data_IF_495311234690
#
_entry.id   IF_495311234690
#
_cell.length_a   1.000
_cell.length_b   1.000
_cell.length_c   1.000
_cell.angle_alpha   90.00
_cell.angle_beta   90.00
_cell.angle_gamma   90.00
#
_symmetry.space_group_name_H-M   'P 1'
#
loop_
_entity.id
_entity.type
_entity.pdbx_description
1 polymer ?
#
# COMPACT_ATOMS: atom_id res chain seq x y z
N UNK A 1 -9.48 -16.64 -44.64
CA UNK A 1 -8.92 -15.78 -45.16
C UNK A 1 -8.86 -14.21 -43.70
N UNK A 2 -7.72 -13.90 -43.06
CA UNK A 2 -6.82 -13.42 -42.99
C UNK A 2 -6.60 -12.28 -42.35
N UNK A 3 -6.42 -11.71 -41.10
CA UNK A 3 -6.52 -10.53 -40.57
C UNK A 3 -7.36 -9.13 -40.59
N UNK A 4 -7.20 -8.42 -40.22
CA UNK A 4 -6.31 -7.20 -39.25
C UNK A 4 -6.30 -6.52 -38.04
N UNK A 5 -5.65 -7.02 -37.26
CA UNK A 5 -5.38 -6.02 -36.13
C UNK A 5 -4.75 -4.59 -36.28
N UNK A 6 -5.58 -3.68 -35.66
CA UNK A 6 -4.60 -1.83 -36.09
C UNK A 6 -4.52 -1.47 -34.43
N UNK A 7 -3.53 -1.50 -33.42
CA UNK A 7 -3.57 -1.02 -32.32
C UNK A 7 -2.53 0.19 -32.41
N UNK A 8 -3.18 1.72 -31.90
CA UNK A 8 -2.96 2.78 -32.13
C UNK A 8 -1.88 3.23 -31.18
N UNK A 9 -0.72 3.18 -30.86
CA UNK A 9 0.33 3.72 -30.30
C UNK A 9 0.07 5.52 -30.74
N UNK A 10 -0.04 5.80 -29.33
CA UNK A 10 0.22 7.57 -29.14
C UNK A 10 1.04 7.61 -28.29
N UNK A 11 2.66 7.56 -28.83
CA UNK A 11 4.15 8.59 -28.00
C UNK A 11 4.03 9.67 -29.25
N UNK A 12 3.68 11.07 -28.42
CA UNK A 12 4.33 12.01 -29.40
C UNK A 12 5.41 12.69 -28.36
N UNK A 13 6.76 12.58 -28.27
CA UNK A 13 7.47 13.37 -27.80
C UNK A 13 7.73 15.09 -28.22
N UNK A 14 7.73 15.73 -27.31
CA UNK A 14 8.91 16.96 -27.42
C UNK A 14 9.97 16.86 -26.42
N UNK A 15 11.23 16.24 -26.59
CA UNK A 15 12.42 17.12 -26.67
C UNK A 15 12.99 18.15 -25.78
N UNK A 16 14.01 17.43 -25.37
CA UNK A 16 15.10 18.59 -25.56
C UNK A 16 16.61 17.74 -25.48
N UNK A 17 17.42 18.42 -26.24
CA UNK A 17 18.89 18.02 -27.12
C UNK A 17 19.47 18.44 -26.29
N UNK A 18 20.50 17.04 -25.71
CA UNK A 18 22.32 16.88 -26.14
C UNK A 18 22.70 15.93 -26.68
N UNK A 19 23.41 16.08 -27.60
CA UNK A 19 23.92 15.25 -28.34
C UNK A 19 25.57 14.40 -28.11
N UNK A 20 25.13 13.13 -27.50
CA UNK A 20 26.46 12.29 -28.37
C UNK A 20 26.48 10.98 -28.29
N UNK A 21 27.39 10.15 -29.48
CA UNK A 21 27.27 8.89 -29.82
C UNK A 21 26.60 7.63 -28.95
N UNK A 22 25.91 6.84 -29.53
CA UNK A 22 25.74 5.37 -29.16
C UNK A 22 24.90 4.88 -30.55
N UNK A 23 24.74 5.09 -31.68
CA UNK A 23 24.11 4.26 -32.61
C UNK A 23 24.87 2.83 -32.74
N UNK A 24 24.60 1.58 -31.81
CA UNK A 24 25.05 0.70 -32.69
C UNK A 24 24.95 -0.86 -31.09
N UNK A 25 24.22 0.60 -29.63
CA UNK A 25 24.48 -0.97 -28.75
C UNK A 25 22.94 -1.10 -28.56
N UNK A 26 21.81 -0.45 -28.60
CA UNK A 26 20.66 -0.27 -28.66
C UNK A 26 19.61 -1.58 -29.09
N UNK A 27 20.07 -2.08 -30.65
CA UNK A 27 19.95 -2.85 -31.18
C UNK A 27 19.75 -3.94 -30.90
N UNK A 28 20.76 -4.32 -30.06
CA UNK A 28 20.35 -6.12 -29.56
C UNK A 28 20.42 -6.02 -28.15
N UNK A 29 20.33 -4.97 -27.17
CA UNK A 29 19.46 -5.07 -25.85
C UNK A 29 18.25 -5.05 -26.58
N UNK A 30 17.42 -4.18 -27.19
CA UNK A 30 15.87 -4.08 -27.55
C UNK A 30 15.21 -6.07 -27.86
N UNK A 31 16.32 -6.32 -28.64
CA UNK A 31 16.05 -7.51 -29.24
C UNK A 31 16.09 -8.52 -28.46
N UNK A 32 16.83 -8.44 -27.66
CA UNK A 32 16.87 -9.55 -26.21
C UNK A 32 15.82 -9.26 -24.90
N UNK A 33 15.04 -8.47 -24.98
CA UNK A 33 14.20 -8.15 -23.82
C UNK A 33 12.86 -8.78 -24.12
N UNK A 34 12.17 -8.54 -25.41
CA UNK A 34 11.30 -8.75 -26.20
C UNK A 34 11.22 -10.91 -26.55
N UNK A 35 11.89 -11.35 -25.65
CA UNK A 35 12.19 -12.79 -26.00
C UNK A 35 12.25 -13.58 -24.48
N UNK A 36 11.32 -13.16 -23.56
CA UNK A 36 11.25 -13.87 -22.15
C UNK A 36 9.89 -13.33 -21.53
N UNK A 37 9.52 -12.19 -21.65
CA UNK A 37 8.31 -11.77 -20.81
C UNK A 37 7.21 -12.49 -22.25
N UNK A 38 5.76 -12.89 -21.56
CA UNK A 38 4.75 -13.48 -22.47
C UNK A 38 4.09 -15.08 -22.50
N UNK A 39 5.54 -16.25 -22.25
CA UNK A 39 4.39 -17.14 -22.40
C UNK A 39 4.39 -18.04 -20.93
N UNK A 40 5.02 -18.27 -20.29
CA UNK A 40 5.19 -19.10 -18.72
C UNK A 40 3.85 -18.22 -17.85
N UNK A 41 3.72 -17.79 -17.75
CA UNK A 41 3.17 -17.34 -16.33
C UNK A 41 1.70 -17.07 -16.79
N UNK A 42 0.61 -17.75 -15.76
CA UNK A 42 -0.80 -17.63 -16.04
C UNK A 42 -1.28 -17.27 -14.65
N UNK A 43 -2.50 -16.26 -15.10
CA UNK A 43 -3.08 -15.56 -13.99
C UNK A 43 -3.70 -16.79 -12.89
N UNK A 44 -3.71 -16.55 -11.53
CA UNK A 44 -4.02 -17.30 -10.60
C UNK A 44 -5.36 -16.17 -10.00
N UNK A 45 -6.15 -16.77 -9.71
CA UNK A 45 -7.60 -16.00 -8.81
C UNK A 45 -7.34 -16.57 -7.78
N UNK A 46 -7.28 -15.22 -6.70
CA UNK A 46 -8.01 -15.48 -5.15
C UNK A 46 -9.28 -14.57 -5.49
N UNK A 47 -10.36 -15.62 -4.33
CA UNK A 47 -11.10 -15.03 -3.93
C UNK A 47 -11.96 -15.09 -2.66
N UNK A 48 -12.15 -14.10 -2.11
CA UNK A 48 -12.08 -14.02 -0.82
C UNK A 48 -13.81 -14.81 -0.60
N UNK A 49 -14.19 -15.82 0.66
CA UNK A 49 -15.04 -16.54 0.54
C UNK A 49 -16.28 -15.69 1.51
N UNK A 50 -15.89 -14.68 2.03
CA UNK A 50 -16.77 -14.17 3.00
C UNK A 50 -16.55 -12.39 2.17
N UNK A 51 -17.68 -11.19 1.86
CA UNK A 51 -17.84 -10.18 2.15
C UNK A 51 -16.56 -9.38 3.32
N UNK A 52 -15.96 -8.57 2.69
CA UNK A 52 -14.86 -7.77 3.28
C UNK A 52 -15.25 -5.91 3.63
N UNK A 53 -15.61 -5.63 4.43
CA UNK A 53 -16.16 -4.14 4.38
C UNK A 53 -17.30 -4.11 3.91
N UNK A 54 -17.70 -4.72 3.17
CA UNK A 54 -19.22 -4.44 2.51
C UNK A 54 -18.98 -5.12 1.13
N UNK A 55 -17.78 -5.55 0.50
CA UNK A 55 -17.33 -5.51 -0.98
C UNK A 55 -16.66 -6.99 -0.94
N UNK A 56 -17.52 -8.14 -2.28
CA UNK A 56 -16.74 -9.18 -2.35
C UNK A 56 -15.09 -8.77 -2.80
N UNK A 57 -14.67 -9.50 -2.46
CA UNK A 57 -12.77 -9.06 -2.66
C UNK A 57 -12.16 -10.38 -3.77
N UNK A 58 -11.57 -10.16 -4.85
CA UNK A 58 -10.81 -10.76 -5.53
C UNK A 58 -9.46 -9.95 -5.60
N UNK A 59 -8.41 -11.01 -5.84
CA UNK A 59 -6.93 -10.97 -6.24
C UNK A 59 -6.54 -11.77 -8.33
N UNK A 60 -6.35 -10.78 -8.86
CA UNK A 60 -5.67 -11.71 -9.88
C UNK A 60 -3.87 -11.77 -9.92
N UNK A 61 -3.33 -12.65 -9.90
CA UNK A 61 -2.15 -12.42 -9.25
C UNK A 61 -1.21 -13.46 -10.50
N UNK A 62 -0.37 -12.67 -10.44
CA UNK A 62 0.79 -12.96 -11.46
C UNK A 62 2.10 -13.48 -10.67
N UNK A 63 2.45 -14.83 -10.25
CA UNK A 63 3.68 -15.77 -9.54
C UNK A 63 4.59 -15.13 -10.24
N UNK A 64 5.68 -14.45 -9.87
CA UNK A 64 6.80 -14.61 -10.16
C UNK A 64 8.07 -14.98 -10.00
N UNK A 65 8.44 -14.89 -8.51
CA UNK A 65 9.34 -16.03 -7.96
C UNK A 65 8.43 -16.19 -6.87
N UNK A 66 9.75 -16.91 -5.34
CA UNK A 66 9.79 -17.15 -4.27
C UNK A 66 9.74 -15.31 -3.42
N UNK A 67 9.35 -15.40 -2.38
CA UNK A 67 9.66 -14.17 -1.49
C UNK A 67 11.39 -14.27 -1.06
N UNK A 68 11.87 -13.24 -1.47
CA UNK A 68 13.14 -13.18 -0.72
C UNK A 68 13.46 -12.77 0.58
N UNK A 69 12.68 -13.57 1.44
CA UNK A 69 12.77 -13.29 2.89
C UNK A 69 13.42 -14.77 3.55
N UNK A 70 14.49 -15.23 4.35
CA UNK A 70 14.82 -15.87 4.89
C UNK A 70 14.07 -16.88 5.40
N UNK A 71 13.49 -18.03 4.53
CA UNK A 71 12.96 -19.13 5.76
C UNK A 71 11.47 -19.09 5.29
N UNK A 72 11.00 -17.99 4.37
CA UNK A 72 9.78 -18.16 3.29
C UNK A 72 9.74 -19.24 2.59
N UNK A 73 8.44 -20.16 2.20
CA UNK A 73 8.38 -20.52 0.62
C UNK A 73 7.54 -20.09 -0.04
N UNK A 74 6.95 -19.15 0.25
CA UNK A 74 5.98 -18.30 -0.07
C UNK A 74 6.75 -18.01 -1.72
N UNK A 75 5.30 -17.69 -2.21
CA UNK A 75 5.51 -16.75 -3.88
C UNK A 75 5.49 -15.46 -3.69
N UNK A 76 5.70 -14.88 -4.66
CA UNK A 76 5.35 -13.28 -4.78
C UNK A 76 5.17 -12.59 -5.61
N UNK A 77 4.58 -11.51 -6.00
CA UNK A 77 4.67 -11.07 -7.77
C UNK A 77 2.83 -9.96 -7.48
N UNK A 78 3.22 -9.14 -8.40
CA UNK A 78 1.85 -8.06 -8.41
C UNK A 78 0.74 -8.98 -8.86
N UNK A 79 -0.63 -8.04 -8.11
CA UNK A 79 -1.64 -8.28 -7.96
C UNK A 79 -2.39 -7.00 -8.33
N UNK A 80 -3.77 -7.34 -9.08
CA UNK A 80 -4.57 -6.41 -9.25
C UNK A 80 -5.85 -6.89 -8.03
N UNK A 81 -6.23 -6.16 -7.36
CA UNK A 81 -7.17 -5.98 -6.18
C UNK A 81 -8.16 -5.81 -6.58
N UNK A 82 -9.42 -6.56 -6.73
CA UNK A 82 -10.64 -5.79 -7.34
C UNK A 82 -11.69 -6.29 -6.26
N UNK A 83 -12.46 -4.80 -5.75
CA UNK A 83 -13.33 -4.85 -4.98
C UNK A 83 -14.92 -4.71 -5.33
N UNK A 84 -15.64 -5.71 -5.39
CA UNK A 84 -17.09 -5.36 -5.99
C UNK A 84 -18.14 -5.18 -4.89
N UNK A 85 -18.36 -3.87 -4.88
CA UNK A 85 -19.47 -3.26 -3.89
C UNK A 85 -20.83 -4.10 -3.76
N UNK A 86 -21.10 -4.95 -2.80
CA UNK A 86 -22.31 -6.37 -2.57
C UNK A 86 -23.39 -5.25 -3.12
N UNK A 87 -23.60 -4.03 -2.52
CA UNK A 87 -24.81 -3.21 -2.94
C UNK A 87 -25.16 -2.67 -4.27
N UNK A 88 -24.13 -1.89 -4.69
CA UNK A 88 -24.25 -0.98 -6.01
C UNK A 88 -23.50 -1.52 -7.29
N UNK A 89 -22.90 -2.68 -7.18
CA UNK A 89 -22.11 -3.69 -8.16
C UNK A 89 -20.84 -2.46 -8.74
N UNK A 90 -20.57 -1.45 -7.66
CA UNK A 90 -19.74 -0.78 -8.38
C UNK A 90 -18.05 -1.97 -8.15
N UNK A 91 -17.23 -1.60 -9.08
CA UNK A 91 -16.12 -2.49 -9.40
C UNK A 91 -14.94 -1.31 -8.42
N UNK A 92 -14.21 -1.37 -7.46
CA UNK A 92 -12.95 -0.67 -7.60
C UNK A 92 -12.02 -1.06 -7.54
N UNK A 93 -10.45 -1.10 -8.01
CA UNK A 93 -9.75 -1.78 -7.76
C UNK A 93 -8.05 -1.34 -7.13
N UNK A 94 -7.09 -1.91 -7.32
CA UNK A 94 -5.55 -1.27 -6.70
C UNK A 94 -4.90 -2.40 -7.15
N UNK A 95 -4.07 -1.91 -7.67
CA UNK A 95 -1.90 -2.30 -7.99
C UNK A 95 -1.83 -3.12 -6.73
N UNK A 96 -0.97 -4.43 -6.32
CA UNK A 96 -0.40 -4.69 -4.97
C UNK A 96 0.53 -5.08 -5.91
N UNK A 97 1.99 -4.80 -6.10
CA UNK A 97 3.08 -4.95 -6.92
C UNK A 97 3.71 -6.28 -6.38
N UNK A 98 3.50 -6.55 -5.05
CA UNK A 98 4.38 -7.74 -4.14
C UNK A 98 3.20 -8.46 -3.52
N UNK A 99 2.10 -8.61 -3.98
CA UNK A 99 1.04 -9.27 -3.83
C UNK A 99 1.78 -10.99 -3.17
N UNK A 100 1.21 -11.26 -1.88
CA UNK A 100 1.53 -12.67 -1.78
C UNK A 100 0.54 -13.28 -0.25
N UNK A 101 0.08 -14.75 -0.87
CA UNK A 101 -0.81 -15.29 -0.21
C UNK A 101 -0.23 -17.36 -0.22
N UNK A 102 -0.48 -17.29 0.78
CA UNK A 102 -0.41 -19.09 1.03
C UNK A 102 -0.90 -20.21 -0.19
N UNK A 103 -0.94 -20.71 -0.76
CA UNK A 103 -1.33 -21.50 -1.29
C UNK A 103 -1.80 -22.52 -1.16
N UNK A 104 -2.94 -23.08 -0.97
CA UNK A 104 -3.39 -24.53 -0.43
C UNK A 104 -2.69 -25.99 -1.32
N UNK A 105 -2.72 -26.57 -0.48
CA UNK A 105 -2.29 -27.85 -0.50
C UNK A 105 -2.42 -28.19 -1.96
N UNK A 106 -3.61 -28.40 -1.69
CA UNK A 106 -4.39 -29.12 -3.09
C UNK A 106 -3.87 -28.58 -4.69
N UNK A 107 -3.73 -27.30 -4.81
CA UNK A 107 -3.45 -26.22 -5.53
C UNK A 107 -2.36 -26.11 -5.89
N UNK A 108 -1.09 -26.60 -5.48
CA UNK A 108 0.47 -26.83 -5.59
C UNK A 108 0.01 -27.78 -6.91
N UNK A 109 -0.17 -28.48 -6.88
CA UNK A 109 0.01 -29.25 -8.40
C UNK A 109 0.06 -28.45 -9.67
N UNK A 110 -0.77 -27.12 -9.90
CA UNK A 110 -0.40 -26.21 -10.79
C UNK A 110 0.26 -25.10 -10.75
N UNK A 111 1.24 -25.19 -10.35
CA UNK A 111 2.69 -24.78 -9.83
C UNK A 111 3.87 -25.65 -10.43
N UNK A 112 5.02 -25.24 -10.66
CA UNK A 112 6.14 -26.37 -10.95
C UNK A 112 7.64 -24.95 -10.83
N UNK A 113 7.49 -26.05 -10.14
CA UNK A 113 9.57 -25.20 -9.20
C UNK A 113 10.45 -26.41 -9.35
N UNK A 114 11.55 -25.68 -9.58
CA UNK A 114 13.03 -26.24 -9.73
C UNK A 114 13.60 -26.34 -8.90
N UNK A 115 14.45 -26.68 -8.00
CA UNK A 115 15.20 -26.26 -6.86
C UNK A 115 14.87 -25.08 -6.19
N UNK A 116 13.50 -24.86 -5.53
CA UNK A 116 13.44 -24.44 -4.82
C UNK A 116 12.49 -22.89 -5.96
N UNK A 117 12.88 -23.24 -6.85
CA UNK A 117 12.62 -21.36 -8.18
C UNK A 117 11.41 -21.67 -8.64
N UNK A 118 10.23 -21.00 -8.95
CA UNK A 118 9.18 -20.76 -9.76
C UNK A 118 9.73 -21.00 -11.34
N UNK A 119 9.39 -22.09 -11.79
CA UNK A 119 8.81 -21.58 -13.42
C UNK A 119 8.18 -21.42 -14.60
N UNK A 120 7.13 -21.64 -13.47
CA UNK A 120 5.49 -21.72 -14.29
C UNK A 120 4.72 -22.19 -13.54
N UNK A 121 3.13 -21.57 -13.76
CA UNK A 121 2.13 -22.47 -13.41
C UNK A 121 0.67 -22.49 -14.78
N UNK A 122 -0.05 -22.91 -14.25
CA UNK A 122 -1.49 -23.05 -14.83
C UNK A 122 -2.43 -21.90 -14.11
N UNK A 123 -2.93 -21.78 -14.70
CA UNK A 123 -4.55 -20.67 -14.38
C UNK A 123 -5.38 -21.83 -13.02
N UNK A 124 -5.50 -21.16 -12.13
CA UNK A 124 -6.51 -22.03 -10.97
C UNK A 124 -6.95 -20.91 -10.24
N UNK A 125 -8.05 -21.00 -9.79
CA UNK A 125 -9.23 -20.22 -8.48
C UNK A 125 -9.03 -20.66 -7.40
N UNK A 126 -8.66 -19.93 -6.20
CA UNK A 126 -8.48 -20.41 -5.08
C UNK A 126 -9.27 -19.66 -4.09
N UNK A 127 -10.05 -20.33 -3.54
CA UNK A 127 -11.02 -19.21 -2.51
C UNK A 127 -10.18 -19.38 -0.90
N UNK A 128 -10.04 -17.93 -0.86
CA UNK A 128 -9.43 -17.89 0.93
C UNK A 128 -10.09 -17.09 1.56
N UNK A 129 -9.90 -17.30 2.94
CA UNK A 129 -10.82 -16.96 3.94
C UNK A 129 -9.52 -15.72 3.98
N UNK A 130 -10.47 -14.27 4.16
CA UNK A 130 -10.10 -13.30 5.20
C UNK A 130 -9.71 -13.54 6.46
N UNK A 131 -8.57 -13.15 6.55
CA UNK A 131 -8.35 -13.03 8.43
C UNK A 131 -7.91 -11.25 8.90
N UNK A 132 -9.15 -10.66 9.58
CA UNK A 132 -8.37 -9.71 9.89
C UNK A 132 -7.18 -9.58 11.07
N UNK A 133 -6.35 -8.94 10.52
CA UNK A 133 -5.17 -8.08 11.67
C UNK A 133 -5.86 -8.12 13.34
N UNK A 134 -4.87 -8.90 14.11
CA UNK A 134 -5.84 -8.28 15.52
C UNK A 134 -4.82 -7.34 15.32
N UNK A 135 -5.14 -5.94 16.46
CA UNK A 135 -4.26 -4.86 16.59
C UNK A 135 -4.44 -5.20 18.46
N UNK A 136 -4.69 -6.04 18.90
CA UNK A 136 -4.37 -6.06 20.21
C UNK A 136 -3.28 -6.07 20.64
N UNK A 137 -2.63 -4.80 21.29
CA UNK A 137 -1.20 -4.44 21.95
C UNK A 137 -0.19 -4.68 21.17
N UNK A 138 0.49 -4.45 20.24
CA UNK A 138 1.94 -3.42 19.94
C UNK A 138 2.96 -3.27 21.55
N UNK A 139 2.29 -4.53 22.19
CA UNK A 139 3.08 -4.50 23.73
C UNK A 139 3.53 -5.28 24.12
N UNK A 140 4.95 -5.52 24.42
CA UNK A 140 5.39 -6.60 25.59
C UNK A 140 4.61 -7.81 26.14
N UNK A 141 4.56 -8.74 25.60
CA UNK A 141 5.07 -10.29 26.65
C UNK A 141 5.21 -11.48 25.88
N UNK A 142 6.25 -11.64 26.54
CA UNK A 142 6.88 -12.75 26.26
C UNK A 142 6.08 -14.25 26.40
N UNK A 143 6.56 -15.04 25.66
CA UNK A 143 5.61 -15.94 25.54
C UNK A 143 4.72 -16.66 25.21
N UNK A 144 4.10 -16.67 23.46
CA UNK A 144 3.04 -17.47 23.47
C UNK A 144 4.02 -18.26 22.52
N UNK A 145 4.46 -19.73 22.36
CA UNK A 145 5.28 -20.67 21.45
C UNK A 145 4.24 -20.87 20.51
N UNK A 146 4.22 -20.68 19.69
CA UNK A 146 3.49 -21.29 18.11
C UNK A 146 2.92 -20.56 17.24
N UNK A 147 3.46 -19.29 17.35
CA UNK A 147 2.36 -18.70 16.50
C UNK A 147 3.48 -18.41 14.96
N UNK A 148 2.93 -19.00 14.22
CA UNK A 148 3.38 -18.70 12.43
C UNK A 148 2.75 -17.51 12.20
N UNK A 149 3.77 -16.88 11.54
CA UNK A 149 3.73 -15.49 10.46
C UNK A 149 2.49 -15.66 9.82
N UNK A 150 1.21 -15.32 10.13
CA UNK A 150 0.08 -15.37 8.88
C UNK A 150 0.54 -13.84 7.88
N UNK A 151 0.84 -14.05 6.81
CA UNK A 151 1.07 -12.30 5.80
C UNK A 151 -0.54 -12.01 5.43
N UNK A 152 -1.10 -11.02 5.83
CA UNK A 152 -2.16 -10.20 5.11
C UNK A 152 -1.79 -9.04 4.21
N UNK A 153 -2.57 -9.53 3.06
CA UNK A 153 -1.94 -8.24 1.88
C UNK A 153 -2.60 -7.21 2.34
N UNK A 154 -3.50 -7.12 2.67
CA UNK A 154 -4.40 -6.24 2.78
C UNK A 154 -5.61 -5.93 3.90
N UNK A 155 -5.77 -5.03 4.48
CA UNK A 155 -6.67 -4.80 5.11
C UNK A 155 -7.52 -3.06 5.29
N UNK A 156 -8.25 -2.94 5.92
CA UNK A 156 -9.14 -1.70 6.15
C UNK A 156 -8.71 -1.24 7.61
N UNK A 157 -8.42 0.16 7.36
CA UNK A 157 -8.59 0.55 9.00
C UNK A 157 -8.95 1.95 8.42
N UNK A 158 -9.41 3.39 9.27
CA UNK A 158 -9.20 4.42 9.73
C UNK A 158 -8.32 4.86 10.17
N UNK A 159 -7.54 5.70 9.47
CA UNK A 159 -6.17 6.09 9.62
C UNK A 159 -6.14 7.76 9.63
N UNK A 160 -7.24 8.44 9.26
CA UNK A 160 -7.33 9.71 9.13
C UNK A 160 -8.60 10.28 9.71
N UNK A 161 -8.75 9.68 11.17
CA UNK A 161 -9.79 10.04 11.96
C UNK A 161 -11.63 10.71 11.26
N UNK A 162 -11.66 10.15 10.74
CA UNK A 162 -13.18 10.46 9.17
C UNK A 162 -13.94 9.26 9.28
N UNK A 163 -13.77 8.58 10.72
CA UNK A 163 -14.58 7.13 10.52
C UNK A 163 -15.25 6.69 9.43
N UNK A 164 -14.01 6.90 8.33
CA UNK A 164 -13.92 5.97 7.20
C UNK A 164 -12.77 4.70 7.66
N UNK A 165 -13.25 3.94 6.71
CA UNK A 165 -11.70 3.28 6.68
C UNK A 165 -11.25 2.73 5.46
N UNK A 166 -9.57 3.57 5.48
CA UNK A 166 -8.74 3.16 4.41
C UNK A 166 -8.31 1.74 3.83
N UNK A 167 -7.98 1.81 2.75
CA UNK A 167 -7.69 0.76 2.14
C UNK A 167 -6.34 0.08 2.40
N UNK A 168 -5.47 -0.48 3.33
CA UNK A 168 -4.03 -0.70 3.58
C UNK A 168 -3.74 -1.92 3.04
N UNK A 169 -2.36 -1.81 1.82
CA UNK A 169 -1.33 -2.87 1.16
C UNK A 169 -0.31 -2.94 2.15
N UNK A 170 -0.39 -4.45 2.16
CA UNK A 170 1.06 -5.13 3.01
C UNK A 170 1.83 -5.28 2.04
N UNK A 171 3.04 -4.96 2.38
CA UNK A 171 4.26 -5.38 1.32
C UNK A 171 5.21 -6.07 1.69
N UNK A 172 5.25 -7.70 0.92
CA UNK A 172 5.83 -8.81 1.08
C UNK A 172 7.34 -8.43 1.73
N UNK A 173 7.90 -7.14 1.21
CA UNK A 173 9.19 -7.13 1.48
C UNK A 173 9.63 -6.17 2.94
N UNK A 174 10.28 -7.14 4.01
CA UNK A 174 10.61 -6.70 5.15
C UNK A 174 11.89 -5.68 4.76
N UNK A 175 11.85 -4.27 5.81
CA UNK A 175 13.21 -3.13 5.48
C UNK A 175 14.24 -4.28 5.73
N UNK A 176 15.27 -3.68 5.67
CA UNK A 176 16.69 -3.68 5.98
C UNK A 176 16.64 -3.87 7.63
N UNK A 177 15.88 -3.82 7.89
CA UNK A 177 15.94 -4.12 9.65
C UNK A 177 14.25 -4.49 10.28
N UNK A 178 13.47 -5.10 9.68
CA UNK A 178 12.22 -5.69 10.21
C UNK A 178 11.55 -4.81 9.87
N UNK A 179 10.28 -5.03 9.39
CA UNK A 179 9.12 -4.27 9.16
C UNK A 179 8.36 -4.22 7.40
N UNK A 180 7.47 -4.47 7.75
CA UNK A 180 6.45 -4.88 6.37
C UNK A 180 6.22 -3.55 5.93
N UNK A 181 6.40 -2.81 4.80
CA UNK A 181 6.03 -1.47 4.19
C UNK A 181 4.35 -1.56 4.15
N UNK A 182 3.96 -0.77 4.27
CA UNK A 182 2.34 -0.36 4.73
C UNK A 182 2.00 0.37 3.71
N UNK A 183 1.18 0.74 2.40
CA UNK A 183 0.97 1.87 1.43
C UNK A 183 -1.06 2.06 1.65
N UNK A 184 -0.76 3.56 2.08
CA UNK A 184 -2.60 3.61 2.72
C UNK A 184 -2.99 4.18 1.16
N UNK A 185 -4.13 3.56 0.85
CA UNK A 185 -4.83 4.08 -0.35
C UNK A 185 -6.54 4.81 0.54
N UNK A 186 -7.12 6.19 -0.27
CA UNK A 186 -8.18 6.82 0.02
C UNK A 186 -9.06 5.81 -0.52
N UNK A 187 -10.51 5.58 0.07
CA UNK A 187 -11.09 4.84 -0.40
C UNK A 187 -11.83 5.60 -2.07
N UNK A 188 -12.05 5.01 -2.79
CA UNK A 188 -12.54 5.26 -4.12
C UNK A 188 -13.76 6.50 -3.85
N UNK A 189 -14.04 7.20 -4.46
CA UNK A 189 -15.15 8.21 -4.38
C UNK A 189 -16.05 7.35 -5.92
N UNK A 190 -17.47 8.36 -6.32
CA UNK A 190 -18.21 7.57 -7.46
C UNK A 190 -17.29 8.08 -8.74
N UNK A 191 -17.11 9.23 -8.74
CA UNK A 191 -15.92 9.91 -10.26
C UNK A 191 -14.73 8.94 -10.15
N UNK A 192 -13.97 8.47 -9.70
CA UNK A 192 -12.94 7.59 -9.93
C UNK A 192 -12.81 6.01 -8.37
N UNK A 193 -13.19 5.10 -9.42
CA UNK A 193 -13.11 3.76 -8.64
C UNK A 193 -11.90 3.03 -8.68
N UNK A 194 -10.85 3.76 -8.61
CA UNK A 194 -9.13 3.22 -8.57
C UNK A 194 -8.96 3.76 -6.95
N UNK A 195 -8.46 2.94 -5.83
CA UNK A 195 -8.05 3.10 -5.36
C UNK A 195 -6.70 4.44 -5.17
N UNK A 196 -6.68 5.70 -4.40
CA UNK A 196 -5.74 6.58 -4.86
C UNK A 196 -5.00 6.37 -3.60
N UNK A 197 -3.23 6.38 -3.86
CA UNK A 197 -2.44 6.16 -3.03
C UNK A 197 -2.52 7.96 -2.26
N UNK A 198 -2.37 7.31 -0.72
CA UNK A 198 -2.09 8.91 0.31
C UNK A 198 -0.63 9.04 0.38
N UNK A 199 0.08 10.13 -0.67
CA UNK A 199 1.33 10.37 -0.76
C UNK A 199 2.04 11.08 0.30
N UNK A 200 0.87 12.06 1.32
CA UNK A 200 1.11 13.22 2.36
C UNK A 200 1.58 12.62 3.27
N UNK A 201 2.38 12.68 4.07
CA UNK A 201 2.37 12.93 5.61
C UNK A 201 1.13 12.87 6.21
N UNK A 202 0.96 12.30 7.46
CA UNK A 202 2.28 10.99 7.41
C UNK A 202 2.05 9.90 7.13
N UNK A 203 0.97 9.33 6.14
CA UNK A 203 0.89 8.53 5.39
C UNK A 203 1.73 7.78 4.37
N UNK A 204 3.05 8.25 3.69
CA UNK A 204 3.68 8.12 3.09
C UNK A 204 4.46 7.20 3.62
N UNK A 205 4.66 7.05 4.55
CA UNK A 205 5.66 6.13 5.96
C UNK A 205 5.13 5.25 6.65
N UNK A 206 3.99 4.73 6.53
CA UNK A 206 2.97 3.93 7.44
C UNK A 206 3.74 2.32 7.60
N UNK A 207 4.11 1.89 8.76
CA UNK A 207 4.77 0.77 8.97
C UNK A 207 4.12 -0.25 9.65
N UNK A 208 4.25 -0.89 10.37
CA UNK A 208 4.09 -1.67 12.13
C UNK A 208 3.00 -2.15 12.17
N UNK A 209 2.07 -2.83 11.04
CA UNK A 209 0.93 -3.57 11.37
C UNK A 209 0.57 -5.03 10.96
N UNK A 210 1.58 -5.83 12.38
CA UNK A 210 1.73 -6.94 12.77
C UNK A 210 0.54 -7.70 13.62
N UNK A 211 0.57 -9.27 12.94
CA UNK A 211 -0.12 -10.36 13.80
C UNK A 211 1.02 -10.84 14.56
N UNK A 212 1.66 -11.15 15.49
CA UNK A 212 2.21 -12.12 16.40
C UNK A 212 3.71 -10.81 16.12
N UNK A 213 4.29 -11.37 17.52
CA UNK A 213 5.51 -10.95 17.91
C UNK A 213 5.73 -8.99 18.07
N UNK A 214 5.64 -8.51 19.16
CA UNK A 214 5.93 -6.98 19.08
C UNK A 214 7.95 -6.66 19.48
N UNK A 215 8.55 -8.13 19.69
CA UNK A 215 9.79 -8.50 19.60
C UNK A 215 10.46 -9.03 17.99
N UNK A 216 9.68 -9.29 17.21
CA UNK A 216 10.78 -9.06 15.66
C UNK A 216 10.88 -7.82 15.76
N UNK A 217 12.74 -7.25 15.58
CA UNK A 217 12.98 -5.88 15.56
C UNK A 217 12.59 -4.97 14.37
N UNK A 218 11.50 -4.82 14.38
CA UNK A 218 11.08 -3.82 13.61
C UNK A 218 11.20 -2.48 14.20
N UNK A 219 12.58 -2.23 13.41
CA UNK A 219 13.06 -0.70 13.63
C UNK A 219 12.35 0.21 13.37
N UNK A 220 11.34 0.05 12.91
CA UNK A 220 10.35 1.07 12.93
C UNK A 220 8.98 0.75 12.88
N UNK A 221 7.85 1.24 13.33
CA UNK A 221 6.41 1.39 13.62
C UNK A 221 5.56 2.56 13.36
N UNK A 222 4.55 2.33 13.56
CA UNK A 222 3.28 3.37 13.57
C UNK A 222 2.13 3.05 14.20
N UNK A 223 1.97 3.66 15.35
CA UNK A 223 0.62 3.43 16.47
C UNK A 223 -0.66 4.21 15.97
N UNK A 224 -1.74 4.50 16.24
CA UNK A 224 -2.64 4.94 16.20
C UNK A 224 -3.25 5.13 17.01
N UNK A 225 -3.20 6.44 17.79
CA UNK A 225 -4.56 6.46 19.27
C UNK A 225 -5.67 7.64 18.81
N UNK A 226 -6.46 6.64 18.79
CA UNK A 226 -7.81 7.29 18.49
C UNK A 226 -8.05 8.01 19.67
N UNK A 227 -8.38 8.15 20.32
CA UNK A 227 -8.76 9.09 21.43
C UNK A 227 -8.09 10.28 21.41
N UNK A 228 -6.75 10.69 21.58
CA UNK A 228 -5.96 11.78 21.45
C UNK A 228 -6.20 12.62 19.74
N UNK A 229 -6.51 11.20 18.76
CA UNK A 229 -6.47 11.98 17.28
C UNK A 229 -4.88 12.05 17.10
N UNK A 230 -4.22 10.82 16.94
CA UNK A 230 -2.76 10.81 17.01
C UNK A 230 -1.83 9.79 16.43
N UNK A 231 -0.90 10.30 15.31
CA UNK A 231 -0.23 8.90 14.64
C UNK A 231 1.11 9.07 14.81
N UNK A 232 1.53 8.49 15.67
CA UNK A 232 3.37 8.20 16.06
C UNK A 232 3.70 6.93 15.17
N UNK A 233 5.05 7.91 14.37
CA UNK A 233 6.33 6.43 14.13
C UNK A 233 7.32 7.11 14.91
N UNK A 234 7.58 6.31 15.18
CA UNK A 234 8.80 5.36 15.82
C UNK A 234 9.94 4.83 15.23
N UNK A 235 10.87 5.61 15.34
CA UNK A 235 12.44 4.74 14.64
C UNK A 235 13.33 4.58 15.20
N UNK A 236 14.03 3.40 15.01
CA UNK A 236 15.20 2.62 16.03
C UNK A 236 16.80 2.46 15.44
N UNK A 237 17.80 3.65 14.91
CA UNK A 237 18.94 3.30 14.64
C UNK A 237 19.82 2.39 15.65
N UNK A 238 20.37 1.45 14.79
CA UNK A 238 21.13 0.43 15.36
C UNK A 238 22.07 0.53 16.45
N UNK A 239 22.25 1.35 16.44
CA UNK A 239 23.16 2.05 17.48
C UNK A 239 22.65 2.74 18.88
N UNK A 240 21.41 1.90 19.13
CA UNK A 240 20.60 2.42 20.28
C UNK A 240 19.64 3.77 20.57
N UNK A 241 19.55 4.70 19.79
CA UNK A 241 19.11 6.04 19.11
C UNK A 241 17.70 5.70 18.73
N UNK A 242 16.84 5.99 19.74
CA UNK A 242 15.32 6.03 19.61
C UNK A 242 14.39 7.30 19.25
N UNK A 243 14.35 7.21 18.40
CA UNK A 243 13.30 8.49 17.61
C UNK A 243 12.08 8.30 17.52
N UNK A 244 10.78 9.78 17.87
CA UNK A 244 9.94 9.84 17.47
C UNK A 244 9.03 10.87 16.60
N UNK A 245 8.37 10.49 15.61
CA UNK A 245 7.78 11.78 14.70
C UNK A 245 6.45 11.42 15.08
N UNK A 246 5.60 12.18 16.16
CA UNK A 246 3.77 12.45 16.07
C UNK A 246 3.27 13.51 15.40
N UNK A 247 1.56 13.00 15.09
CA UNK A 247 1.20 13.74 13.93
C UNK A 247 0.38 14.08 15.10
N UNK A 248 -0.15 15.01 15.10
CA UNK A 248 -1.49 15.63 15.70
C UNK A 248 -2.52 15.95 14.84
N UNK A 249 -3.94 15.46 14.67
CA UNK A 249 -4.97 15.78 14.53
C UNK A 249 -5.80 16.14 14.58
N UNK A 250 -6.41 17.21 14.33
CA UNK A 250 -7.55 18.02 14.76
C UNK A 250 -8.72 17.90 13.64
N UNK A 251 -10.31 18.41 14.31
CA UNK A 251 -11.41 18.70 13.65
C UNK A 251 -11.09 20.18 12.78
N UNK A 252 -11.79 19.89 11.61
CA UNK A 252 -11.96 21.16 11.42
C UNK A 252 -12.84 22.31 11.68
N UNK A 253 -12.69 23.54 12.00
CA UNK A 253 -13.28 24.28 12.77
C UNK A 253 -14.70 24.77 11.47
N UNK A 254 -15.11 24.10 10.12
CA UNK A 254 -15.94 23.91 9.39
C UNK A 254 -16.12 23.12 8.57
N UNK A 255 -16.04 21.73 9.54
CA UNK A 255 -16.05 20.11 8.81
C UNK A 255 -16.26 19.45 9.62
N UNK A 256 -16.83 17.88 9.22
CA UNK A 256 -16.02 17.23 10.21
C UNK A 256 -14.96 15.80 10.16
N UNK A 257 -14.36 16.74 9.34
CA UNK A 257 -13.01 16.24 8.65
C UNK A 257 -12.23 16.50 9.89
N UNK A 258 -11.01 15.60 9.81
CA UNK A 258 -9.65 16.01 10.60
C UNK A 258 -8.71 15.96 9.97
N UNK A 259 -7.72 17.12 10.24
CA UNK A 259 -6.65 17.85 9.44
C UNK A 259 -5.14 17.69 10.28
N UNK A 260 -4.20 17.55 9.69
CA UNK A 260 -3.12 17.46 10.22
C UNK A 260 -2.85 18.82 10.73
N UNK A 261 -3.15 18.87 11.94
CA UNK A 261 -2.25 20.51 12.56
C UNK A 261 -1.10 20.76 13.26
N UNK A 262 -0.46 19.55 13.95
CA UNK A 262 0.34 19.59 14.58
C UNK A 262 1.58 18.29 14.38
N UNK A 263 3.27 18.56 14.07
CA UNK A 263 4.45 17.64 14.10
C UNK A 263 5.13 17.86 14.93
N UNK A 264 5.35 16.89 15.60
CA UNK A 264 7.00 17.31 16.70
C UNK A 264 7.93 15.93 15.90
N UNK A 265 8.56 16.69 15.93
CA UNK A 265 9.97 15.60 15.87
C UNK A 265 10.74 15.78 16.94
N UNK A 266 10.91 14.57 17.49
CA UNK A 266 11.90 14.67 18.80
C UNK A 266 13.34 14.52 18.48
N UNK A 267 13.86 13.99 17.56
CA UNK A 267 15.57 13.81 17.40
C UNK A 267 16.13 14.93 16.71
N UNK A 268 15.11 15.52 15.94
CA UNK A 268 15.84 16.91 14.85
C UNK A 268 15.06 18.17 15.46
N UNK A 269 14.61 18.06 16.61
CA UNK A 269 13.89 19.75 17.41
C UNK A 269 13.70 20.44 16.06
N UNK A 270 12.81 18.98 15.29
CA UNK A 270 11.82 20.13 14.19
C UNK A 270 10.52 20.32 13.97
N UNK A 271 9.88 20.59 15.34
CA UNK A 271 8.17 20.98 15.29
C UNK A 271 7.92 22.16 14.65
N UNK A 272 7.06 21.39 13.81
CA UNK A 272 5.97 22.29 13.60
C UNK A 272 4.52 22.31 13.66
N UNK A 273 3.79 23.65 13.49
CA UNK A 273 2.33 23.92 13.53
C UNK A 273 1.97 24.33 12.37
N UNK A 274 0.44 23.48 11.98
CA UNK A 274 -0.20 24.04 10.64
C UNK A 274 -1.14 24.89 11.15
N UNK A 275 -1.18 26.53 10.71
CA UNK A 275 -2.14 27.16 11.31
C UNK A 275 -3.47 27.11 9.84
N UNK A 276 -4.62 26.96 10.34
CA UNK A 276 -5.11 27.11 8.96
C UNK A 276 -6.33 28.39 9.05
N UNK A 277 -6.38 29.17 8.24
CA UNK A 277 -6.65 30.67 8.45
C UNK A 277 -8.28 30.64 7.29
N UNK A 278 -9.35 30.75 7.63
CA UNK A 278 -10.13 30.54 6.88
C UNK A 278 -10.37 32.26 6.00
N UNK A 279 -10.57 32.34 5.22
CA UNK A 279 -10.44 33.49 4.07
C UNK A 279 -12.17 33.79 3.60
N UNK A 280 -13.05 33.86 4.28
CA UNK A 280 -14.56 34.43 3.88
C UNK A 280 -14.28 35.30 2.76
N UNK A 281 -14.49 35.39 1.27
CA UNK A 281 -15.11 36.23 0.31
C UNK A 281 -16.33 35.91 -0.10
N UNK A 282 -16.69 37.23 -0.33
CA UNK A 282 -18.15 36.98 -1.17
C UNK A 282 -17.93 37.16 -3.09
N UNK A 283 -18.38 36.34 -3.36
CA UNK A 283 -18.45 37.19 -4.93
C UNK A 283 -19.42 37.74 -5.35
N UNK A 284 -19.44 38.69 -6.44
CA UNK A 284 -19.78 39.50 -7.23
C UNK A 284 -21.85 39.39 -7.15
N UNK A 285 -22.35 38.07 -6.54
CA UNK A 285 -23.49 37.88 -6.33
C UNK A 285 -23.96 38.02 -4.47
N UNK A 286 -23.02 38.10 -4.24
CA UNK A 286 -23.28 37.82 -2.63
C UNK A 286 -22.86 37.16 -1.79
N UNK A 287 -22.45 35.84 -2.64
CA UNK A 287 -22.54 34.35 -1.95
C UNK A 287 -21.00 34.49 -1.81
N UNK A 288 -20.82 33.82 0.08
CA UNK A 288 -19.55 33.50 0.28
C UNK A 288 -18.96 32.46 -0.62
N UNK A 289 -17.75 32.45 -0.38
CA UNK A 289 -16.88 32.10 -0.98
C UNK A 289 -15.88 31.39 0.18
N UNK A 290 -16.02 30.42 1.00
CA UNK A 290 -14.89 30.20 1.70
C UNK A 290 -13.23 29.74 1.79
N UNK A 291 -12.30 30.38 1.26
CA UNK A 291 -10.89 29.84 1.08
C UNK A 291 -9.82 29.28 2.21
N UNK A 292 -9.67 28.41 2.46
CA UNK A 292 -9.12 27.54 3.43
C UNK A 292 -7.27 27.95 2.88
N UNK A 293 -6.50 29.27 3.62
CA UNK A 293 -4.89 29.12 3.49
C UNK A 293 -4.59 28.48 4.80
N UNK A 294 -3.44 27.43 4.48
CA UNK A 294 -2.60 26.52 5.46
C UNK A 294 -1.05 27.28 5.52
N UNK A 295 -0.87 28.00 6.38
CA UNK A 295 0.50 28.22 6.60
C UNK A 295 1.01 27.32 8.08
N UNK A 296 2.26 26.93 7.58
CA UNK A 296 3.46 26.22 8.65
C UNK A 296 4.18 26.85 9.19
N UNK A 297 4.76 27.07 10.32
CA UNK A 297 5.43 27.45 11.38
C UNK A 297 6.26 26.93 12.46
N UNK A 298 7.66 27.27 12.26
CA UNK A 298 8.47 26.18 12.98
C UNK A 298 8.48 26.84 14.45
N UNK A 299 8.08 25.94 15.55
CA UNK A 299 8.17 25.97 16.64
C UNK A 299 9.46 26.37 17.66
N UNK A 300 9.55 27.26 18.24
CA UNK A 300 10.73 27.48 18.61
C UNK A 300 10.80 26.74 19.91
#
# INVERSE_FOLDING_TARGET
>A
MKNTILILFLFLTLTSCSKQDKKESANKQINSTENNLDKKNKEITIKYSTPIKGYNVSARWLIRGKLEVMGSENFSGPAILIFENINTKEISWVLHPEFTIDIDKENLKYITVKDGEYIKNQSFTQISKYIKPKFEKVGTSKEEEGFGYTYIPFFFQDVDFDDKDELILTYAKTYEKGGSQNKLFKTPDYNNLEFREMTEEPFSNFSGFYYGNPSADAYSYTTIDYQNKTITHSGLSGAGGHGYIIYEFKKSEYGDDYHLFKKTDVNNYNNWEIKETTISTYDDYGSEIIKINKSKSKLY
#
